data_IF_451976330362
#
_entry.id   IF_451976330362
#
_cell.length_a   1.000
_cell.length_b   1.000
_cell.length_c   1.000
_cell.angle_alpha   90.00
_cell.angle_beta   90.00
_cell.angle_gamma   90.00
#
_symmetry.space_group_name_H-M   'P 1'
#
loop_
_entity.id
_entity.type
_entity.pdbx_description
1 polymer ?
#
# COMPACT_ATOMS: atom_id res chain seq x y z
N UNK A 1 -10.36 7.69 4.39
CA UNK A 1 -11.21 6.92 3.63
C UNK A 1 -11.83 6.04 4.60
N UNK A 2 -12.64 5.89 4.40
CA UNK A 2 -13.59 4.71 5.55
C UNK A 2 -13.48 3.57 5.49
N UNK A 3 -13.22 2.40 6.14
CA UNK A 3 -13.26 0.75 5.80
C UNK A 3 -14.62 1.10 5.60
N UNK A 4 -15.78 1.23 6.42
CA UNK A 4 -16.95 1.23 6.19
C UNK A 4 -17.94 1.29 5.08
N UNK A 5 -17.21 2.04 4.30
CA UNK A 5 -17.85 2.64 2.66
C UNK A 5 -17.49 2.24 1.60
N UNK A 6 -16.52 1.49 1.93
CA UNK A 6 -15.55 0.81 0.93
C UNK A 6 -16.18 -1.17 0.63
N UNK A 7 -16.28 -1.20 -0.43
CA UNK A 7 -16.44 -2.79 -0.90
C UNK A 7 -14.86 -3.41 -1.27
N UNK A 8 -14.91 -4.70 -1.00
CA UNK A 8 -14.06 -5.58 -1.95
C UNK A 8 -14.49 -6.58 -2.38
N UNK A 9 -14.01 -7.31 -3.09
CA UNK A 9 -13.99 -8.96 -3.83
C UNK A 9 -13.03 -9.75 -3.36
N UNK A 10 -13.77 -10.43 -2.48
CA UNK A 10 -12.53 -11.59 -1.85
C UNK A 10 -12.33 -12.48 -3.09
N UNK A 11 -12.99 -12.57 -3.92
CA UNK A 11 -12.70 -14.02 -4.92
C UNK A 11 -12.00 -13.44 -6.58
N UNK A 12 -11.59 -12.02 -6.23
CA UNK A 12 -11.00 -11.08 -6.94
C UNK A 12 -9.50 -11.99 -7.58
N UNK A 13 -9.57 -12.34 -8.78
CA UNK A 13 -8.23 -13.09 -9.14
C UNK A 13 -7.58 -12.12 -10.10
N UNK A 14 -8.33 -10.89 -10.68
CA UNK A 14 -7.28 -10.28 -11.78
C UNK A 14 -5.59 -9.14 -11.10
N UNK A 15 -5.03 -9.67 -12.37
CA UNK A 15 -3.69 -9.09 -11.81
C UNK A 15 -3.61 -7.31 -11.47
N UNK A 16 -3.44 -7.27 -10.51
CA UNK A 16 -3.00 -5.84 -9.65
C UNK A 16 -4.80 -5.66 -9.25
N UNK A 17 -5.24 -6.49 -8.55
CA UNK A 17 -7.06 -6.59 -8.64
C UNK A 17 -7.17 -6.31 -6.89
N UNK A 18 -7.57 -5.10 -6.38
CA UNK A 18 -7.67 -4.72 -5.19
C UNK A 18 -9.15 -4.53 -4.59
N UNK A 19 -9.60 -3.87 -3.85
CA UNK A 19 -10.56 -3.05 -3.22
C UNK A 19 -10.23 -1.48 -3.88
N UNK A 20 -8.81 -1.05 -4.60
CA UNK A 20 -9.09 -0.11 -5.51
C UNK A 20 -9.69 -0.01 -6.69
N UNK A 21 -9.54 -1.60 -7.19
CA UNK A 21 -10.38 -1.71 -8.50
C UNK A 21 -12.13 -2.14 -8.07
N UNK A 22 -12.26 -2.52 -7.08
CA UNK A 22 -14.20 -2.28 -6.99
C UNK A 22 -15.07 -1.37 -7.57
N UNK A 23 -16.07 -1.70 -8.58
CA UNK A 23 -16.48 -0.17 -9.10
C UNK A 23 -17.29 0.43 -8.27
N UNK A 24 -18.16 -0.30 -7.05
CA UNK A 24 -18.44 0.60 -6.29
C UNK A 24 -17.84 1.77 -4.96
N UNK A 25 -16.02 1.57 -5.40
CA UNK A 25 -15.76 2.63 -4.59
C UNK A 25 -14.76 3.33 -5.16
N UNK A 26 -15.48 3.80 -6.71
CA UNK A 26 -14.81 4.73 -7.75
C UNK A 26 -15.41 6.23 -7.05
N UNK A 27 -16.64 6.18 -6.80
CA UNK A 27 -16.47 7.60 -6.30
C UNK A 27 -16.14 8.74 -4.97
N UNK A 28 -15.60 7.31 -4.27
CA UNK A 28 -14.32 7.59 -2.91
C UNK A 28 -13.46 7.81 -3.30
N UNK A 29 -13.10 7.11 -4.29
CA UNK A 29 -11.30 6.94 -5.35
C UNK A 29 -11.59 8.04 -6.03
N UNK A 30 -12.29 9.04 -6.36
CA UNK A 30 -12.22 9.86 -7.21
C UNK A 30 -11.06 11.07 -7.43
N UNK A 31 -9.92 10.76 -8.19
CA UNK A 31 -8.94 11.59 -8.06
C UNK A 31 -7.77 11.24 -6.93
N UNK A 32 -7.96 10.41 -5.95
CA UNK A 32 -6.64 9.94 -5.02
C UNK A 32 -5.60 9.87 -5.56
N UNK A 33 -5.88 8.85 -7.00
CA UNK A 33 -4.43 8.46 -7.64
C UNK A 33 -3.55 10.12 -7.52
N UNK A 34 -4.15 10.78 -8.08
CA UNK A 34 -3.33 12.18 -8.13
C UNK A 34 -3.45 13.46 -7.13
N UNK A 35 -4.09 12.71 -6.23
CA UNK A 35 -4.24 14.04 -4.93
C UNK A 35 -3.42 14.36 -4.44
N UNK A 36 -2.30 14.09 -3.93
CA UNK A 36 -0.82 14.46 -3.66
C UNK A 36 -0.10 15.10 -4.99
N UNK A 37 -0.13 14.52 -6.05
CA UNK A 37 0.73 15.16 -7.19
C UNK A 37 -0.20 16.49 -7.49
N UNK A 38 -1.23 16.85 -7.23
CA UNK A 38 -1.99 17.98 -7.39
C UNK A 38 -1.91 18.72 -6.25
N UNK A 39 -1.64 18.62 -5.02
CA UNK A 39 -1.35 18.92 -3.93
C UNK A 39 0.05 19.95 -4.01
N UNK A 40 0.89 18.94 -4.59
CA UNK A 40 2.61 19.54 -4.87
C UNK A 40 2.42 20.56 -6.06
N UNK A 41 1.42 20.49 -6.93
CA UNK A 41 1.38 21.35 -7.93
C UNK A 41 0.41 22.84 -7.52
N UNK A 42 -0.31 22.16 -6.63
CA UNK A 42 -1.22 23.02 -6.42
C UNK A 42 -0.70 24.43 -4.73
N UNK A 43 0.53 23.63 -3.99
CA UNK A 43 1.46 24.89 -3.25
C UNK A 43 2.95 26.00 -4.25
N UNK A 44 2.63 26.77 -3.75
CA UNK A 44 3.90 27.23 -4.35
C UNK A 44 5.22 26.25 -3.73
N UNK A 45 4.87 26.45 -2.33
CA UNK A 45 5.97 25.82 -1.29
C UNK A 45 6.43 24.75 -1.75
N UNK A 46 5.44 23.80 -2.24
CA UNK A 46 5.65 22.10 -2.43
C UNK A 46 6.42 22.54 -3.76
N UNK A 47 5.74 23.42 -4.86
CA UNK A 47 6.30 23.28 -6.07
C UNK A 47 7.80 23.81 -5.95
N UNK A 48 8.39 24.88 -5.22
CA UNK A 48 9.87 25.27 -5.14
C UNK A 48 9.99 23.64 -4.40
N UNK A 49 10.10 22.79 -3.64
CA UNK A 49 10.64 21.93 -2.67
C UNK A 49 10.67 20.97 -4.01
N UNK A 50 9.67 20.46 -4.70
CA UNK A 50 9.83 19.07 -5.49
C UNK A 50 9.80 19.65 -7.06
N UNK A 51 9.56 20.06 -7.57
CA UNK A 51 9.45 20.95 -8.89
C UNK A 51 11.18 21.42 -8.93
N UNK A 52 11.95 21.24 -10.14
CA UNK A 52 13.53 21.82 -10.69
C UNK A 52 12.56 21.81 -11.89
N UNK A 53 13.26 23.04 -12.58
CA UNK A 53 13.05 23.94 -14.33
C UNK A 53 14.40 23.50 -14.73
N UNK A 54 14.70 22.61 -15.61
CA UNK A 54 16.06 22.17 -16.73
C UNK A 54 16.38 23.56 -16.89
N UNK A 55 17.64 23.43 -17.33
CA UNK A 55 18.21 24.77 -18.15
C UNK A 55 17.56 24.61 -19.87
N UNK A 56 16.42 23.71 -20.38
CA UNK A 56 15.99 23.50 -21.86
C UNK A 56 14.59 23.80 -21.25
N UNK A 57 14.32 24.79 -19.81
CA UNK A 57 12.88 24.95 -19.67
C UNK A 57 11.71 23.50 -19.13
N UNK A 58 12.26 21.92 -19.17
CA UNK A 58 11.61 21.25 -18.90
C UNK A 58 11.06 21.31 -17.31
N UNK A 59 9.86 20.74 -17.05
CA UNK A 59 10.07 20.60 -15.33
C UNK A 59 10.07 19.51 -14.96
N UNK A 60 10.99 19.14 -13.90
CA UNK A 60 10.87 17.51 -13.55
C UNK A 60 11.12 17.49 -12.46
N UNK A 61 10.81 16.68 -11.27
CA UNK A 61 10.55 16.54 -10.11
C UNK A 61 12.36 16.32 -9.72
N UNK A 62 12.30 17.04 -8.21
CA UNK A 62 13.51 17.01 -7.76
C UNK A 62 14.14 15.71 -6.97
N UNK A 63 14.75 15.14 -7.50
CA UNK A 63 15.72 13.70 -6.81
C UNK A 63 15.62 13.33 -5.48
N UNK A 64 16.31 14.65 -4.63
CA UNK A 64 16.26 15.22 -3.22
C UNK A 64 14.93 14.97 -2.36
N UNK A 65 13.61 15.97 -2.83
CA UNK A 65 12.57 15.84 -2.38
C UNK A 65 11.91 14.27 -2.55
N UNK A 66 11.82 13.65 -3.83
CA UNK A 66 11.75 12.42 -3.74
C UNK A 66 12.00 11.32 -2.44
N UNK A 67 13.35 11.18 -2.56
CA UNK A 67 14.32 10.96 -1.44
C UNK A 67 13.74 10.78 -0.30
N UNK A 68 13.36 12.13 0.34
CA UNK A 68 12.76 12.81 1.38
C UNK A 68 11.55 11.97 1.85
N UNK A 69 10.70 12.04 0.40
CA UNK A 69 9.44 11.29 0.61
C UNK A 69 9.10 9.94 0.87
N UNK A 70 9.97 8.90 0.05
CA UNK A 70 10.09 8.33 0.50
C UNK A 70 10.57 7.36 1.61
N UNK A 71 11.64 8.37 2.24
CA UNK A 71 12.16 7.83 3.54
C UNK A 71 10.93 8.14 4.57
N UNK A 72 9.71 9.44 4.55
CA UNK A 72 8.57 9.72 5.43
C UNK A 72 7.98 8.15 4.97
N UNK A 73 7.59 7.74 4.24
CA UNK A 73 6.53 7.06 3.91
C UNK A 73 7.33 5.78 4.54
N UNK A 74 8.28 5.42 4.65
CA UNK A 74 8.84 4.11 5.25
C UNK A 74 9.16 4.41 7.04
N UNK A 75 8.51 5.38 7.24
CA UNK A 75 8.78 6.16 8.91
C UNK A 75 7.78 5.76 9.35
N UNK A 76 6.98 6.36 8.10
CA UNK A 76 5.19 5.78 8.58
C UNK A 76 4.84 4.37 8.49
N UNK A 77 5.10 3.90 7.67
CA UNK A 77 4.85 2.07 7.43
C UNK A 77 5.32 1.34 9.36
N UNK A 78 6.61 1.75 9.42
CA UNK A 78 6.90 1.27 11.05
C UNK A 78 6.28 0.99 12.24
N UNK A 79 5.44 2.35 12.63
CA UNK A 79 4.69 2.17 13.72
C UNK A 79 3.54 1.55 12.89
N UNK A 80 3.10 1.35 11.43
CA UNK A 80 1.67 0.71 11.67
C UNK A 80 2.21 -0.82 11.32
N UNK A 81 3.29 -1.24 11.17
CA UNK A 81 3.47 -2.50 10.96
C UNK A 81 3.10 -2.97 12.37
N UNK A 82 4.01 -2.30 13.47
CA UNK A 82 3.95 -2.84 14.96
C UNK A 82 2.58 -2.89 15.13
N UNK A 83 2.11 -1.99 14.96
CA UNK A 83 0.33 -2.04 15.18
C UNK A 83 -0.43 -3.13 14.33
N UNK A 84 0.04 -3.09 13.25
CA UNK A 84 -0.55 -4.85 12.78
C UNK A 84 -0.48 -5.85 13.27
N UNK A 85 1.08 -6.00 14.28
CA UNK A 85 1.76 -7.31 14.33
C UNK A 85 1.09 -7.06 16.02
N UNK A 86 0.60 -6.45 16.54
CA UNK A 86 0.19 -6.14 18.38
C UNK A 86 -1.70 -6.47 18.14
N UNK A 87 -1.95 -6.08 16.88
CA UNK A 87 -3.56 -6.06 16.85
C UNK A 87 -4.33 -7.45 17.18
N UNK A 88 -5.56 -7.61 17.74
CA UNK A 88 -6.07 -8.86 18.42
C UNK A 88 -5.77 -9.91 18.39
N UNK A 89 -4.83 -11.02 19.17
CA UNK A 89 -4.30 -12.27 19.15
C UNK A 89 -3.27 -11.95 19.22
N UNK A 90 -2.81 -13.95 19.31
CA UNK A 90 -1.16 -13.75 19.46
C UNK A 90 -0.41 -13.04 18.08
N UNK A 91 1.52 -12.79 18.17
CA UNK A 91 1.72 -11.95 17.33
C UNK A 91 2.08 -12.80 16.23
N UNK A 92 1.65 -12.34 14.58
CA UNK A 92 2.05 -12.88 13.63
C UNK A 92 3.75 -12.97 13.73
N UNK A 93 3.79 -14.11 12.52
CA UNK A 93 5.25 -14.09 12.41
C UNK A 93 5.57 -12.91 11.41
N UNK A 94 7.57 -12.89 11.65
CA UNK A 94 7.49 -12.04 10.67
C UNK A 94 7.81 -12.34 9.58
N UNK A 95 7.72 -13.80 8.82
CA UNK A 95 7.13 -14.17 7.94
C UNK A 95 5.93 -14.24 7.20
N UNK A 96 5.12 -14.65 7.90
CA UNK A 96 3.38 -14.17 7.88
C UNK A 96 3.24 -12.55 7.31
N UNK A 97 3.63 -11.80 8.29
CA UNK A 97 3.41 -10.42 8.05
C UNK A 97 4.06 -9.55 7.26
N UNK A 98 5.64 -10.03 6.83
CA UNK A 98 6.36 -9.03 6.04
C UNK A 98 6.06 -9.03 4.48
N UNK A 99 5.50 -10.74 4.64
CA UNK A 99 4.73 -11.12 3.17
C UNK A 99 3.29 -10.56 2.99
N UNK A 100 2.61 -9.74 3.80
CA UNK A 100 1.18 -9.34 3.11
C UNK A 100 1.07 -8.60 2.21
N UNK A 101 0.45 -8.89 0.89
CA UNK A 101 0.41 -8.38 -0.16
C UNK A 101 -1.13 -7.69 -0.09
N UNK A 102 -1.30 -6.17 -0.86
CA UNK A 102 -2.28 -5.11 -0.90
C UNK A 102 -3.11 -5.42 -2.20
N UNK A 103 -2.22 -5.91 -2.85
CA UNK A 103 -3.02 -6.24 -4.54
C UNK A 103 -2.57 -7.58 -5.03
N UNK A 104 -3.23 -7.92 -5.91
CA UNK A 104 -3.17 -9.39 -6.88
C UNK A 104 -1.43 -9.67 -7.34
N UNK A 105 -1.50 -10.20 -7.30
CA UNK A 105 -0.14 -10.73 -8.72
C UNK A 105 -0.89 -12.27 -9.30
N UNK A 106 0.35 -13.05 -9.60
CA UNK A 106 -0.07 -14.32 -10.24
C UNK A 106 -0.46 -14.83 -8.66
N UNK A 107 -0.27 -14.49 -7.03
CA UNK A 107 -1.08 -15.13 -6.11
C UNK A 107 -2.10 -13.95 -5.81
N UNK A 108 -3.30 -14.54 -4.80
CA UNK A 108 -4.05 -13.85 -4.34
C UNK A 108 -3.46 -12.61 -3.60
N UNK A 109 -3.76 -11.63 -2.86
CA UNK A 109 -3.14 -10.29 -2.43
C UNK A 109 -3.72 -11.38 -0.54
N UNK A 110 -3.02 -10.91 0.22
CA UNK A 110 -3.26 -11.05 1.61
C UNK A 110 -4.33 -10.01 2.19
N UNK A 111 -4.15 -9.07 2.05
CA UNK A 111 -5.11 -7.76 2.67
C UNK A 111 -6.42 -7.84 1.86
N UNK A 112 -7.07 -7.98 2.73
CA UNK A 112 -8.27 -7.89 2.27
C UNK A 112 -9.52 -6.89 3.13
N UNK A 113 -10.89 -5.95 2.34
CA UNK A 113 -11.77 -5.93 2.92
C UNK A 113 -12.57 -6.91 3.50
N UNK A 114 -13.16 -6.78 5.22
CA UNK A 114 -14.34 -7.59 4.89
C UNK A 114 -15.30 -7.54 6.56
N UNK A 115 -16.42 -7.67 6.65
CA UNK A 115 -17.42 -6.95 7.66
C UNK A 115 -16.96 -5.27 8.45
N UNK A 116 -16.43 -4.27 7.10
CA UNK A 116 -16.30 -3.08 7.22
C UNK A 116 -14.84 -2.71 8.05
N UNK A 117 -14.35 -3.85 8.18
CA UNK A 117 -12.60 -3.94 8.03
C UNK A 117 -11.49 -4.36 7.34
N UNK A 118 -10.35 -3.94 7.57
CA UNK A 118 -9.57 -4.05 6.94
C UNK A 118 -8.98 -5.91 7.61
N UNK A 119 -9.01 -6.64 6.65
CA UNK A 119 -8.95 -8.13 7.53
C UNK A 119 -7.16 -8.33 6.54
N UNK A 120 -6.41 -9.31 7.18
CA UNK A 120 -5.14 -10.15 6.85
C UNK A 120 -5.64 -11.10 6.77
N UNK A 121 -5.00 -11.97 5.64
CA UNK A 121 -5.60 -13.25 5.22
C UNK A 121 -3.98 -13.79 5.29
N UNK A 122 -3.25 -14.83 6.22
CA UNK A 122 -2.61 -15.35 5.79
C UNK A 122 -2.52 -16.48 6.14
N UNK A 123 -1.52 -17.24 5.24
CA UNK A 123 -1.84 -18.87 5.73
C UNK A 123 -0.30 -19.33 6.17
N UNK A 124 -0.65 -20.61 6.97
CA UNK A 124 0.49 -20.64 7.42
C UNK A 124 1.34 -22.17 7.56
N UNK A 125 2.58 -22.26 7.21
CA UNK A 125 3.54 -23.36 7.19
C UNK A 125 3.70 -24.25 7.75
N UNK A 126 4.45 -24.70 9.53
CA UNK A 126 4.93 -25.40 9.98
C UNK A 126 4.48 -26.78 9.89
N UNK A 127 3.21 -27.02 9.56
CA UNK A 127 2.84 -28.57 9.55
C UNK A 127 2.84 -29.37 8.00
N UNK A 128 3.55 -28.78 7.05
CA UNK A 128 3.27 -28.65 5.74
C UNK A 128 3.98 -29.99 5.86
N UNK A 129 5.36 -30.20 6.04
CA UNK A 129 6.28 -31.78 6.06
C UNK A 129 5.87 -32.73 6.52
N UNK A 130 4.39 -32.40 7.35
CA UNK A 130 4.10 -33.68 8.29
C UNK A 130 2.73 -33.97 8.27
N UNK A 131 1.83 -33.10 7.64
CA UNK A 131 0.07 -33.30 8.25
C UNK A 131 -0.41 -32.65 7.04
N UNK A 132 0.05 -31.39 6.18
CA UNK A 132 -0.17 -31.11 4.91
C UNK A 132 -1.67 -30.32 5.00
N UNK A 133 -1.77 -29.60 5.97
CA UNK A 133 -2.75 -29.07 6.74
C UNK A 133 -2.11 -27.96 6.56
N UNK A 134 -3.14 -27.05 6.18
CA UNK A 134 -3.22 -25.34 6.38
C UNK A 134 -3.85 -24.98 7.24
N UNK A 135 -3.05 -23.93 8.30
CA UNK A 135 -3.90 -23.52 8.86
C UNK A 135 -3.95 -21.99 8.90
N UNK A 136 -5.21 -21.95 8.59
CA UNK A 136 -5.37 -20.10 8.22
C UNK A 136 -5.29 -19.09 9.84
N UNK A 137 -4.81 -18.01 9.27
CA UNK A 137 -4.57 -17.02 10.61
C UNK A 137 -4.53 -15.63 9.81
N UNK A 138 -5.87 -15.23 10.28
CA UNK A 138 -6.76 -14.53 10.09
C UNK A 138 -6.48 -13.44 11.25
N UNK A 139 -6.39 -11.69 10.75
CA UNK A 139 -6.42 -10.79 11.79
C UNK A 139 -7.44 -9.81 11.20
N UNK A 140 -8.09 -9.34 12.02
CA UNK A 140 -9.03 -7.83 11.65
C UNK A 140 -7.93 -7.25 12.56
N UNK A 141 -7.70 -5.87 11.58
CA UNK A 141 -7.10 -4.55 12.03
C UNK A 141 -7.78 -3.75 12.68
N UNK A 142 -7.86 -3.23 13.88
CA UNK A 142 -8.32 -2.10 14.58
C UNK A 142 -8.88 -1.45 13.97
N UNK A 143 -9.90 -0.20 13.15
CA UNK A 143 -10.44 0.69 12.40
C UNK A 143 -10.16 1.42 12.18
N UNK A 144 -9.18 2.33 13.20
CA UNK A 144 -8.66 3.97 12.78
C UNK A 144 -7.11 3.04 12.20
N UNK A 145 -6.60 1.57 12.23
CA UNK A 145 -5.11 1.31 11.39
C UNK A 145 -5.66 0.65 10.60
N UNK A 146 -6.40 0.16 9.88
CA UNK A 146 -7.15 -0.06 8.91
C UNK A 146 -7.28 0.85 8.17
N UNK A 147 -7.74 1.87 8.44
CA UNK A 147 -8.19 3.08 7.95
C UNK A 147 -7.09 4.19 7.70
N UNK A 148 -6.18 4.13 8.29
CA UNK A 148 -4.97 4.73 8.30
C UNK A 148 -3.99 3.90 6.96
N UNK A 149 -4.26 2.50 6.53
CA UNK A 149 -3.56 1.69 5.77
C UNK A 149 -4.36 1.93 4.22
N UNK A 150 -5.71 2.01 4.53
CA UNK A 150 -6.08 2.47 3.29
C UNK A 150 -6.30 3.83 2.68
N UNK A 151 -5.77 4.82 3.67
CA UNK A 151 -5.32 6.18 3.00
C UNK A 151 -3.91 5.63 2.53
N UNK A 152 -2.85 5.06 3.10
CA UNK A 152 -1.88 4.89 2.66
C UNK A 152 -1.78 4.73 1.17
N UNK A 153 -2.41 3.06 1.09
CA UNK A 153 -2.60 2.89 -0.06
C UNK A 153 -3.25 3.69 -1.34
N UNK A 154 -4.34 4.51 -1.06
CA UNK A 154 -4.71 5.35 -2.11
C UNK A 154 -4.47 6.42 -2.51
N UNK A 155 -3.40 7.27 -1.15
CA UNK A 155 -2.22 8.45 -1.91
C UNK A 155 -0.99 8.13 -2.04
N UNK A 156 -0.77 7.66 -0.94
CA UNK A 156 0.79 7.74 -0.71
C UNK A 156 1.58 6.15 -1.75
N UNK A 157 1.15 5.81 -2.18
CA UNK A 157 1.05 4.09 -2.91
C UNK A 157 1.43 4.88 -4.68
N UNK A 158 0.12 5.57 -5.18
CA UNK A 158 0.35 6.29 -6.19
C UNK A 158 1.46 7.28 -6.51
N UNK A 159 1.57 8.27 -5.63
CA UNK A 159 2.67 8.58 -5.84
C UNK A 159 3.92 8.42 -5.64
N UNK A 160 4.55 7.32 -4.73
CA UNK A 160 5.76 6.45 -5.01
C UNK A 160 5.97 5.86 -6.30
N UNK A 161 4.72 5.21 -7.03
CA UNK A 161 4.77 4.62 -8.15
C UNK A 161 5.17 5.63 -9.09
N UNK A 162 4.41 7.41 -9.06
CA UNK A 162 5.43 7.92 -9.95
C UNK A 162 6.48 8.30 -9.99
N UNK A 163 7.27 8.50 -8.81
CA UNK A 163 8.91 8.47 -8.41
C UNK A 163 9.32 7.77 -9.38
N UNK A 164 8.78 6.09 -8.63
CA UNK A 164 9.75 5.43 -9.30
C UNK A 164 9.91 5.23 -10.75
N UNK A 165 8.85 5.25 -11.51
CA UNK A 165 8.59 5.48 -12.98
C UNK A 165 9.58 6.31 -13.72
N UNK A 166 9.71 7.88 -12.68
CA UNK A 166 10.41 8.61 -13.22
C UNK A 166 12.05 8.25 -13.46
N UNK A 167 12.02 7.31 -12.70
CA UNK A 167 13.53 6.58 -12.01
C UNK A 167 13.83 5.78 -12.82
N UNK A 168 13.00 4.69 -13.14
CA UNK A 168 12.72 3.72 -14.05
C UNK A 168 11.74 3.62 -14.54
N UNK A 169 11.49 3.93 -15.71
CA UNK A 169 10.35 4.06 -16.52
C UNK A 169 9.81 2.46 -16.67
N UNK A 170 8.41 2.55 -16.59
CA UNK A 170 7.57 0.52 -16.54
C UNK A 170 7.80 -0.09 -15.43
N UNK A 171 8.78 0.67 -14.18
CA UNK A 171 8.64 -0.01 -13.35
C UNK A 171 7.23 -0.03 -12.33
N UNK A 172 7.27 -0.82 -11.51
CA UNK A 172 5.62 -1.05 -10.23
C UNK A 172 6.28 -1.17 -9.29
N UNK A 173 5.46 -0.20 -8.29
CA UNK A 173 6.31 -0.35 -6.74
C UNK A 173 5.83 -1.62 -6.43
N UNK A 174 6.24 -2.95 -5.05
CA UNK A 174 6.09 -3.79 -5.18
C UNK A 174 4.66 -3.87 -4.45
N UNK A 175 3.69 -5.33 -4.97
CA UNK A 175 2.63 -5.51 -4.22
C UNK A 175 2.84 -6.00 -2.31
N UNK A 176 3.88 -6.16 -1.77
CA UNK A 176 4.15 -5.93 -0.46
C UNK A 176 4.15 -4.73 0.40
N UNK A 177 3.27 -4.75 1.47
CA UNK A 177 3.08 -3.41 2.24
C UNK A 177 4.13 -3.11 2.84
N UNK A 178 5.11 -3.62 3.44
CA UNK A 178 5.94 -3.78 3.96
C UNK A 178 7.63 -3.42 3.14
N UNK A 179 7.20 -3.22 1.63
CA UNK A 179 8.51 -3.22 0.71
C UNK A 179 9.28 -1.70 0.78
N UNK A 180 10.33 -1.70 0.64
CA UNK A 180 11.31 -0.72 0.23
C UNK A 180 10.81 0.11 -1.35
N UNK A 181 11.32 0.69 -1.90
CA UNK A 181 10.90 0.89 -3.34
C UNK A 181 11.74 0.26 -4.10
N UNK A 182 12.91 -0.39 -3.60
CA UNK A 182 13.67 -1.11 -4.65
C UNK A 182 12.93 -2.89 -4.38
N UNK A 183 11.63 -2.79 -3.59
CA UNK A 183 10.98 -4.06 -3.79
C UNK A 183 11.62 -5.37 -2.66
N UNK A 184 12.72 -5.11 -1.31
CA UNK A 184 12.92 -5.52 -0.32
C UNK A 184 11.87 -5.17 0.61
N UNK A 185 11.83 -6.67 1.87
CA UNK A 185 11.26 -6.23 2.45
C UNK A 185 11.98 -6.57 4.39
#
# INVERSE_FOLDING_TARGET
>A
MESWRLKDDLDLEDFRGSWLSHPSNSEFLNGAKLALFRRIQGSPKLRAMFLTTAADGSVALCPKAMKIYEAHAQDFLKPVLVLAHVAPGPPLRASELLLVMWRNTARQRHMLMWEKLVMLYVQYHKGQQQLGVYKDNIRFLPKAIGDLLLMYIAYVIPLRQMFLRQQTPGALISPYLWSKSDGTV
#
